data_IF_802821220322
#
_entry.id   IF_802821220322
#
_cell.length_a   1.000
_cell.length_b   1.000
_cell.length_c   1.000
_cell.angle_alpha   90.00
_cell.angle_beta   90.00
_cell.angle_gamma   90.00
#
_symmetry.space_group_name_H-M   'P 1'
#
loop_
_entity.id
_entity.type
_entity.pdbx_description
1 polymer ?
#
# COMPACT_ATOMS: atom_id res chain seq x y z
N UNK A 1 22.14 10.77 -10.12
CA UNK A 1 21.04 10.93 -10.73
C UNK A 1 20.26 10.55 -9.39
N UNK A 2 19.08 11.21 -8.68
CA UNK A 2 18.68 11.21 -7.13
C UNK A 2 18.08 9.80 -6.83
N UNK A 3 18.20 8.69 -5.98
CA UNK A 3 17.99 7.54 -5.77
C UNK A 3 16.25 7.24 -5.54
N UNK A 4 15.66 6.68 -6.28
CA UNK A 4 14.75 5.97 -5.96
C UNK A 4 13.88 6.08 -4.77
N UNK A 5 12.73 6.67 -4.75
CA UNK A 5 12.20 6.78 -3.21
C UNK A 5 10.39 6.39 -3.62
N UNK A 6 10.04 5.76 -2.13
CA UNK A 6 8.72 6.31 -2.23
C UNK A 6 8.19 7.78 -1.39
N UNK A 7 7.34 8.04 -0.94
CA UNK A 7 6.63 9.04 0.11
C UNK A 7 5.40 8.00 0.65
N UNK A 8 6.12 8.37 1.78
CA UNK A 8 5.51 7.00 3.17
C UNK A 8 4.98 7.63 3.96
N UNK A 9 3.57 7.92 4.10
CA UNK A 9 2.72 8.42 5.61
C UNK A 9 3.18 7.91 6.90
N UNK A 10 3.11 6.44 6.67
CA UNK A 10 3.60 5.98 7.78
C UNK A 10 3.95 4.18 7.85
N UNK A 11 4.99 3.60 8.23
CA UNK A 11 4.66 1.54 8.67
C UNK A 11 4.94 1.98 9.90
N UNK A 12 3.80 0.67 10.47
CA UNK A 12 3.91 0.28 11.76
C UNK A 12 2.87 -1.05 11.31
N UNK A 13 3.30 -1.54 12.75
CA UNK A 13 2.82 -3.16 13.21
C UNK A 13 1.51 -3.46 13.59
N UNK A 14 0.57 -4.00 13.55
CA UNK A 14 -1.14 -4.08 13.91
C UNK A 14 -1.12 -5.22 13.59
N UNK A 15 -3.00 -5.62 13.82
CA UNK A 15 -3.48 -6.66 13.31
C UNK A 15 -4.29 -6.20 11.91
N UNK A 16 -4.28 -6.89 10.98
CA UNK A 16 -5.37 -7.01 9.72
C UNK A 16 -6.74 -6.76 9.96
N UNK A 17 -7.40 -5.47 9.51
CA UNK A 17 -8.85 -5.26 10.07
C UNK A 17 -10.18 -6.14 9.57
N UNK A 18 -9.42 -6.00 7.91
CA UNK A 18 -10.12 -6.04 6.72
C UNK A 18 -10.24 -7.93 5.94
N UNK A 19 -10.72 -7.87 4.83
CA UNK A 19 -10.79 -8.98 4.14
C UNK A 19 -10.45 -10.57 4.87
N UNK A 20 -9.87 -11.24 3.75
CA UNK A 20 -9.71 -12.66 4.55
C UNK A 20 -8.15 -12.59 5.29
N UNK A 21 -7.40 -11.43 5.44
CA UNK A 21 -7.01 -11.54 6.28
C UNK A 21 -6.48 -10.85 7.91
N UNK A 22 -8.29 -10.47 7.62
CA UNK A 22 -8.84 -9.84 9.37
C UNK A 22 -8.28 -11.15 10.47
N UNK A 23 -7.63 -10.20 11.45
CA UNK A 23 -6.73 -10.96 12.82
C UNK A 23 -5.96 -11.21 12.36
N UNK A 24 -4.94 -11.66 10.97
CA UNK A 24 -3.40 -11.60 11.05
C UNK A 24 -2.58 -10.64 11.34
N UNK A 25 -1.86 -10.67 12.51
CA UNK A 25 -0.38 -9.87 12.57
C UNK A 25 0.35 -9.57 11.49
N UNK A 26 0.32 -8.58 11.19
CA UNK A 26 0.75 -7.44 9.88
C UNK A 26 1.54 -5.80 10.08
N UNK A 27 2.25 -6.11 9.24
CA UNK A 27 3.08 -4.67 9.01
C UNK A 27 2.57 -3.77 7.81
N UNK A 28 2.35 -2.62 8.19
CA UNK A 28 0.86 -1.67 7.23
C UNK A 28 2.68 -0.73 6.44
N UNK A 29 2.34 -1.09 5.18
CA UNK A 29 3.67 0.31 4.69
C UNK A 29 2.96 0.90 3.71
N UNK A 30 1.82 2.65 4.50
CA UNK A 30 1.29 3.57 4.03
C UNK A 30 2.02 4.36 3.35
N UNK A 31 1.29 4.36 2.00
CA UNK A 31 2.30 5.77 1.12
C UNK A 31 0.96 6.77 1.19
N UNK A 32 1.88 7.57 0.35
CA UNK A 32 1.32 9.03 0.33
C UNK A 32 0.51 9.32 -1.00
N UNK A 33 -0.69 10.37 -1.06
CA UNK A 33 -1.21 10.23 -1.80
C UNK A 33 -1.90 9.09 -3.05
N UNK A 34 -3.43 9.94 -3.08
CA UNK A 34 -4.53 9.18 -4.13
C UNK A 34 -5.08 10.29 -4.99
N UNK A 35 -4.67 9.78 -6.33
CA UNK A 35 -5.82 10.76 -7.28
C UNK A 35 -6.76 10.64 -7.13
N UNK A 36 -7.87 9.55 -6.06
CA UNK A 36 -9.33 9.98 -5.99
C UNK A 36 -9.66 10.66 -4.91
N UNK A 37 -10.95 11.57 -4.78
CA UNK A 37 -10.85 12.14 -3.85
C UNK A 37 -12.53 11.36 -3.11
N UNK A 38 -12.36 10.28 -2.87
CA UNK A 38 -13.73 9.39 -2.44
C UNK A 38 -14.33 10.05 -1.08
N UNK A 39 -15.75 10.73 -1.17
CA UNK A 39 -16.63 11.39 -0.39
C UNK A 39 -16.39 11.06 1.38
N UNK A 40 -16.44 9.67 1.41
CA UNK A 40 -15.68 9.03 2.24
C UNK A 40 -14.72 8.70 2.64
N UNK A 41 -13.70 9.15 2.48
CA UNK A 41 -12.51 8.22 2.99
C UNK A 41 -11.99 8.46 4.33
N UNK A 42 -11.73 7.80 5.26
CA UNK A 42 -11.29 7.86 6.23
C UNK A 42 -9.95 8.20 6.76
N UNK A 43 -9.27 7.96 5.64
CA UNK A 43 -7.96 8.35 5.75
C UNK A 43 -7.12 9.19 4.62
N UNK A 44 -7.61 9.96 4.95
CA UNK A 44 -7.73 11.55 3.99
C UNK A 44 -6.91 12.10 4.32
N UNK A 45 -5.60 11.44 5.90
CA UNK A 45 -4.99 12.80 6.10
C UNK A 45 -3.28 11.77 5.49
N UNK A 46 -3.59 10.49 4.77
CA UNK A 46 -2.61 10.22 4.03
C UNK A 46 -2.92 10.78 2.42
N UNK A 47 -3.64 12.04 1.79
CA UNK A 47 -3.69 12.82 0.53
C UNK A 47 -2.31 13.16 0.42
N UNK A 48 -1.65 13.73 1.42
CA UNK A 48 -0.28 15.02 1.00
C UNK A 48 0.67 14.64 2.81
N UNK A 49 1.56 15.37 2.66
CA UNK A 49 2.63 15.23 3.36
C UNK A 49 3.54 13.77 3.69
N UNK A 50 3.92 13.24 4.41
CA UNK A 50 4.76 12.11 4.59
C UNK A 50 6.07 12.62 4.53
N UNK A 51 7.08 11.27 4.51
CA UNK A 51 8.58 11.29 4.42
C UNK A 51 9.16 10.40 2.97
N UNK A 52 10.24 11.15 2.21
CA UNK A 52 10.75 10.44 1.31
C UNK A 52 11.56 9.22 1.75
N UNK A 53 11.40 8.16 1.87
CA UNK A 53 12.04 7.10 1.91
C UNK A 53 12.19 5.75 0.90
N UNK A 54 13.81 5.50 0.97
CA UNK A 54 14.44 4.65 -0.39
C UNK A 54 14.01 3.26 -0.01
N UNK A 55 13.98 2.42 -1.02
CA UNK A 55 13.56 1.15 -0.87
C UNK A 55 14.43 0.13 0.16
N UNK A 56 15.38 0.30 0.55
CA UNK A 56 16.54 -0.06 1.64
C UNK A 56 16.05 0.59 2.99
N UNK A 57 15.60 1.60 3.37
CA UNK A 57 14.86 2.44 4.16
C UNK A 57 13.67 1.46 4.78
N UNK A 58 12.99 1.62 3.91
CA UNK A 58 11.14 0.88 4.45
C UNK A 58 11.41 -0.44 4.46
N UNK A 59 12.50 -1.46 3.62
CA UNK A 59 12.84 -2.86 3.73
C UNK A 59 13.54 -3.03 5.19
N UNK A 60 14.17 -2.36 5.77
CA UNK A 60 14.73 -2.21 6.94
C UNK A 60 13.73 -1.71 8.27
N UNK A 61 13.14 -0.92 8.00
CA UNK A 61 11.37 -0.05 8.71
C UNK A 61 11.06 -1.64 9.02
N UNK A 62 10.29 -2.49 7.49
CA UNK A 62 8.97 -3.48 7.72
C UNK A 62 10.19 -4.78 8.69
N UNK A 63 11.23 -4.51 8.58
CA UNK A 63 12.39 -5.75 9.05
C UNK A 63 12.24 -5.40 10.64
N UNK A 64 12.00 -4.43 11.10
CA UNK A 64 11.78 -4.12 12.73
C UNK A 64 10.79 -4.84 13.37
N UNK A 65 9.59 -5.42 12.82
CA UNK A 65 8.40 -5.79 13.08
C UNK A 65 8.25 -7.38 12.66
N UNK A 66 7.46 -8.29 13.75
CA UNK A 66 8.12 -9.44 13.79
C UNK A 66 6.60 -10.22 13.15
N UNK A 67 5.91 -9.39 12.05
CA UNK A 67 4.60 -9.86 10.99
C UNK A 67 5.41 -10.39 10.04
N UNK A 68 5.35 -11.61 9.10
CA UNK A 68 5.64 -12.14 8.12
C UNK A 68 4.35 -11.73 7.15
N UNK A 69 3.51 -11.03 7.27
CA UNK A 69 2.70 -10.19 6.70
C UNK A 69 2.93 -8.91 6.53
N UNK A 70 2.77 -8.38 5.40
CA UNK A 70 2.93 -7.06 4.84
C UNK A 70 1.90 -6.81 3.90
N UNK A 71 1.04 -5.23 4.56
CA UNK A 71 0.51 -4.63 3.38
C UNK A 71 1.50 -3.28 2.65
N UNK A 72 0.78 -3.25 1.69
CA UNK A 72 1.33 -1.85 0.82
C UNK A 72 -0.04 -1.64 0.51
N UNK A 73 0.01 -0.45 1.37
CA UNK A 73 -1.85 0.95 1.55
C UNK A 73 -1.56 2.05 1.56
N UNK A 74 -2.50 2.59 1.09
CA UNK A 74 -2.45 4.20 1.49
C UNK A 74 -1.91 5.45 -0.01
N UNK A 75 -2.07 6.71 0.06
CA UNK A 75 -3.35 6.86 -1.00
C UNK A 75 -3.59 5.65 -1.93
N UNK A 76 -3.46 5.67 -2.57
CA UNK A 76 -4.01 4.90 -4.02
C UNK A 76 -2.39 4.63 -4.16
N UNK A 77 -1.93 2.67 -3.72
CA UNK A 77 -0.66 2.69 -3.84
C UNK A 77 -0.25 2.58 -5.28
N UNK A 78 -0.79 1.98 -5.99
CA UNK A 78 -0.72 1.92 -7.65
C UNK A 78 -0.64 2.85 -8.06
N UNK A 79 -0.80 4.47 -7.82
CA UNK A 79 -0.83 5.14 -8.88
C UNK A 79 0.71 5.39 -8.25
N UNK A 80 1.49 5.22 -7.34
CA UNK A 80 3.16 5.09 -7.58
C UNK A 80 3.57 3.96 -8.13
N UNK A 81 4.31 4.10 -9.59
CA UNK A 81 4.88 2.80 -9.97
C UNK A 81 6.11 2.34 -9.42
N UNK A 82 6.09 3.20 -8.11
CA UNK A 82 7.59 2.40 -7.58
C UNK A 82 6.64 0.96 -6.04
N UNK A 83 5.46 1.46 -6.29
CA UNK A 83 4.89 0.32 -5.17
C UNK A 83 4.95 -1.32 -5.84
N UNK A 84 5.04 -1.47 -7.23
CA UNK A 84 5.13 -2.39 -7.65
C UNK A 84 6.55 -2.52 -7.30
N UNK A 85 7.73 -1.84 -7.61
CA UNK A 85 8.92 -2.78 -7.69
C UNK A 85 9.17 -2.81 -5.49
N UNK A 86 8.20 -2.46 -4.82
CA UNK A 86 8.55 -2.52 -3.31
C UNK A 86 7.74 -3.65 -2.80
N UNK A 87 6.54 -4.07 -4.07
CA UNK A 87 6.13 -6.09 -3.86
C UNK A 87 7.26 -6.67 -3.72
N UNK A 88 7.66 -6.54 -4.92
CA UNK A 88 8.47 -7.48 -5.24
C UNK A 88 9.57 -7.72 -4.47
N UNK A 89 10.15 -6.86 -4.20
CA UNK A 89 11.48 -6.68 -3.45
C UNK A 89 10.95 -7.30 -1.62
N UNK A 90 10.01 -7.06 -1.46
CA UNK A 90 8.92 -7.67 -0.11
C UNK A 90 8.98 -8.94 -0.21
N UNK A 91 8.43 -9.53 -1.42
CA UNK A 91 8.11 -11.18 -1.74
C UNK A 91 9.65 -11.84 -2.14
N UNK A 92 10.26 -10.86 -2.13
CA UNK A 92 11.70 -11.69 -2.73
C UNK A 92 12.72 -11.72 -1.43
N UNK A 93 12.05 -10.68 -0.36
CA UNK A 93 12.44 -11.10 1.32
C UNK A 93 11.99 -12.02 1.76
N UNK A 94 11.22 -12.88 1.35
CA UNK A 94 10.11 -13.82 2.27
C UNK A 94 8.86 -13.49 2.37
N UNK A 95 8.65 -12.17 2.65
CA UNK A 95 7.10 -11.77 3.12
C UNK A 95 5.99 -12.39 2.15
N UNK A 96 5.04 -12.65 2.84
CA UNK A 96 3.35 -12.54 2.26
C UNK A 96 2.78 -10.80 2.27
N UNK A 97 2.65 -10.53 0.79
CA UNK A 97 2.75 -9.20 0.63
C UNK A 97 1.14 -9.17 0.17
N UNK A 98 0.36 -8.47 1.00
CA UNK A 98 -1.12 -7.72 0.65
C UNK A 98 -0.54 -6.44 -0.63
N UNK A 99 -1.69 -6.12 -1.36
CA UNK A 99 -1.67 -4.81 -2.00
C UNK A 99 -3.52 -4.48 -1.95
N UNK A 100 -3.35 -3.32 -1.03
CA UNK A 100 -4.42 -2.68 -1.03
C UNK A 100 -4.85 -2.03 -2.16
N UNK A 101 -6.20 -1.76 -2.90
CA UNK A 101 -6.15 -0.87 -3.95
C UNK A 101 -7.59 -0.53 -4.41
N UNK A 102 -7.95 0.64 -4.95
CA UNK A 102 -9.00 1.35 -5.13
C UNK A 102 -9.26 0.49 -6.76
N UNK A 103 -8.62 0.12 -6.97
CA UNK A 103 -8.66 -0.71 -8.57
C UNK A 103 -9.41 0.23 -9.79
N UNK A 104 -8.45 1.38 -9.18
CA UNK A 104 -8.50 2.75 -10.53
C UNK A 104 -7.01 2.67 -11.17
N UNK A 105 -6.31 1.46 -11.04
CA UNK A 105 -4.52 1.80 -11.84
C UNK A 105 -4.92 0.29 -12.03
N UNK A 106 -4.12 -0.53 -12.85
CA UNK A 106 -3.94 -1.53 -13.40
C UNK A 106 -2.86 -2.68 -12.40
N UNK A 107 -3.80 -3.69 -12.09
CA UNK A 107 -2.97 -4.71 -10.91
C UNK A 107 -2.45 -5.23 -11.80
N UNK A 108 -2.09 -5.62 -13.23
CA UNK A 108 -1.54 -6.24 -14.16
C UNK A 108 0.21 -6.62 -13.50
N UNK A 109 0.36 -5.08 -13.30
CA UNK A 109 1.78 -4.96 -12.80
C UNK A 109 2.02 -5.71 -12.40
N UNK A 110 1.31 -5.98 -10.74
CA UNK A 110 1.85 -6.70 -9.56
C UNK A 110 2.18 -8.41 -9.56
N UNK A 111 3.52 -8.97 -9.48
CA UNK A 111 3.57 -10.23 -8.93
C UNK A 111 2.18 -10.90 -8.94
N UNK A 112 2.14 -12.27 -9.69
CA UNK A 112 0.82 -13.52 -9.03
C UNK A 112 1.53 -14.04 -7.78
N UNK A 113 1.97 -13.67 -7.25
CA UNK A 113 2.10 -14.19 -5.50
C UNK A 113 1.45 -12.98 -4.68
N UNK A 114 1.08 -11.88 -4.97
CA UNK A 114 0.70 -10.72 -4.26
C UNK A 114 -1.03 -11.01 -4.33
N UNK A 115 -1.36 -10.89 -2.83
CA UNK A 115 -2.61 -11.28 -2.90
C UNK A 115 -3.13 -9.32 -2.70
N UNK A 116 -4.00 -9.38 -3.64
CA UNK A 116 -4.96 -8.54 -4.64
C UNK A 116 -5.63 -8.23 -3.75
N UNK A 117 -6.25 -7.27 -2.87
CA UNK A 117 -7.06 -6.71 -2.04
C UNK A 117 -7.87 -5.46 -3.13
N UNK A 118 -8.93 -5.70 -3.61
CA UNK A 118 -9.59 -4.69 -4.59
C UNK A 118 -10.76 -3.90 -4.06
N UNK A 119 -10.69 -2.92 -2.77
CA UNK A 119 -12.00 -1.92 -2.82
C UNK A 119 -12.71 -1.44 -3.63
N UNK A 120 -13.54 -1.58 -4.88
CA UNK A 120 -13.67 -0.89 -5.89
C UNK A 120 -14.58 0.50 -4.93
N UNK A 121 -14.47 1.67 -5.71
CA UNK A 121 -15.54 2.90 -5.00
C UNK A 121 -16.38 2.70 -6.17
N UNK A 122 -17.74 2.74 -5.22
CA UNK A 122 -18.61 2.57 -5.76
C UNK A 122 -19.05 3.91 -6.04
N UNK A 123 -20.30 4.40 -6.90
CA UNK A 123 -20.74 5.82 -7.40
C UNK A 123 -20.74 6.71 -6.20
N UNK A 124 -21.13 6.29 -4.94
CA UNK A 124 -21.29 7.09 -3.37
C UNK A 124 -20.30 7.92 -3.53
N UNK A 125 -18.72 7.34 -3.58
CA UNK A 125 -17.57 8.28 -3.43
C UNK A 125 -17.63 9.13 -4.24
N UNK A 126 -18.36 9.59 -5.37
CA UNK A 126 -18.29 10.55 -6.20
C UNK A 126 -16.91 10.83 -7.17
N UNK A 127 -16.07 9.52 -7.17
CA UNK A 127 -15.21 9.18 -8.46
C UNK A 127 -15.79 8.38 -9.21
N UNK A 128 -16.60 7.61 -9.30
CA UNK A 128 -17.13 6.50 -10.22
C UNK A 128 -17.23 7.16 -12.05
N UNK A 129 -16.74 8.04 -11.79
CA UNK A 129 -16.11 8.42 -13.42
C UNK A 129 -14.71 8.48 -14.07
N UNK A 130 -14.00 7.87 -13.02
CA UNK A 130 -12.57 7.65 -12.89
C UNK A 130 -12.28 5.92 -13.08
#
# INVERSE_FOLDING_TARGET
>A
MAEPFLRITEIFHSIQGESTWAGVPCTFVRLTGCPLRCTWCDTAYAFHGGSRMTFEEILTEVGRHPADVVEITGGEPLAHPGAVHLADLLLDAGYTVLVETSGAFDVSGLDERVHKIMDLKCPGSGESHR
#
